data_IF_488410344318
#
_entry.id   IF_488410344318
#
_cell.length_a   1.000
_cell.length_b   1.000
_cell.length_c   1.000
_cell.angle_alpha   90.00
_cell.angle_beta   90.00
_cell.angle_gamma   90.00
#
_symmetry.space_group_name_H-M   'P 1'
#
loop_
_entity.id
_entity.type
_entity.pdbx_description
1 polymer ?
#
# COMPACT_ATOMS: atom_id res chain seq x y z
N UNK A 1 -22.88 13.17 0.88
CA UNK A 1 -22.63 14.32 0.55
C UNK A 1 -21.77 14.91 1.69
N UNK A 2 -20.36 15.09 1.11
CA UNK A 2 -19.15 15.67 2.21
C UNK A 2 -19.79 16.81 3.33
N UNK A 3 -19.71 17.17 4.32
CA UNK A 3 -20.11 18.28 5.02
C UNK A 3 -19.02 19.61 3.95
N UNK A 4 -19.54 20.54 3.52
CA UNK A 4 -18.98 21.66 3.04
C UNK A 4 -18.87 22.55 3.65
N UNK A 5 -17.43 22.89 4.72
CA UNK A 5 -17.08 23.65 5.20
C UNK A 5 -17.03 25.31 5.01
N UNK A 6 -16.40 25.52 3.68
CA UNK A 6 -16.59 26.83 2.98
C UNK A 6 -17.48 26.75 1.03
N UNK A 7 -17.61 27.54 0.92
CA UNK A 7 -18.02 28.06 -0.28
C UNK A 7 -17.98 29.20 -1.38
N UNK A 8 -17.18 29.45 -1.88
CA UNK A 8 -16.37 30.40 -2.93
C UNK A 8 -17.21 30.09 -3.91
N UNK A 9 -18.49 30.46 -3.92
CA UNK A 9 -19.24 30.70 -5.51
C UNK A 9 -19.35 29.29 -6.02
N UNK A 10 -18.43 28.76 -7.28
CA UNK A 10 -18.30 27.70 -7.70
C UNK A 10 -17.07 26.47 -7.32
N UNK A 11 -16.97 27.01 -6.22
CA UNK A 11 -15.19 26.16 -5.72
C UNK A 11 -16.08 26.26 -3.81
N UNK A 12 -16.51 24.80 -3.62
CA UNK A 12 -16.92 23.93 -2.84
C UNK A 12 -15.51 23.53 -1.51
N UNK A 13 -15.14 24.36 -0.38
CA UNK A 13 -13.98 23.39 0.16
C UNK A 13 -14.79 22.12 1.11
N UNK A 14 -14.74 21.01 1.20
CA UNK A 14 -15.83 20.23 1.62
C UNK A 14 -14.47 19.67 2.52
N UNK A 15 -15.00 18.92 4.06
CA UNK A 15 -14.15 18.43 5.00
C UNK A 15 -13.41 17.24 4.23
N UNK A 16 -13.64 16.74 3.42
CA UNK A 16 -13.28 15.90 2.78
C UNK A 16 -11.61 16.29 1.78
N UNK A 17 -11.50 17.30 1.59
CA UNK A 17 -10.38 18.26 0.87
C UNK A 17 -9.35 18.64 2.05
N UNK A 18 -10.01 18.74 3.31
CA UNK A 18 -9.39 18.97 4.21
C UNK A 18 -8.62 18.05 4.75
N UNK A 19 -9.17 16.88 4.29
CA UNK A 19 -8.12 15.26 4.79
C UNK A 19 -7.56 15.37 3.80
N UNK A 20 -7.64 15.57 2.69
CA UNK A 20 -6.90 15.68 1.48
C UNK A 20 -5.23 16.55 1.51
N UNK A 21 -5.59 17.28 1.98
CA UNK A 21 -4.56 18.31 2.75
C UNK A 21 -3.83 17.63 3.66
N UNK A 22 -4.58 17.58 4.90
CA UNK A 22 -3.43 16.84 5.92
C UNK A 22 -3.08 15.31 5.66
N UNK A 23 -3.59 14.77 4.83
CA UNK A 23 -2.99 13.24 3.90
C UNK A 23 -1.93 13.41 3.35
N UNK A 24 -1.47 14.81 2.33
CA UNK A 24 -0.71 15.03 1.80
C UNK A 24 0.74 15.70 3.09
N UNK A 25 0.50 16.86 3.55
CA UNK A 25 1.33 17.29 4.86
C UNK A 25 2.14 16.34 5.64
N UNK A 26 1.04 16.12 5.94
CA UNK A 26 1.39 14.81 7.19
C UNK A 26 2.41 13.96 6.81
N UNK A 27 2.28 13.25 6.05
CA UNK A 27 3.39 12.39 4.91
C UNK A 27 4.50 12.34 4.34
N UNK A 28 4.68 14.05 3.82
CA UNK A 28 5.42 15.01 3.56
C UNK A 28 6.60 14.93 4.78
N UNK A 29 5.84 15.80 5.50
CA UNK A 29 6.90 15.65 6.81
C UNK A 29 7.54 14.67 7.17
N UNK A 30 6.98 13.57 7.52
CA UNK A 30 7.38 12.48 7.96
C UNK A 30 8.52 11.88 6.81
N UNK A 31 8.21 11.81 5.46
CA UNK A 31 9.28 11.63 4.67
C UNK A 31 10.62 12.71 5.03
N UNK A 32 10.32 13.78 5.25
CA UNK A 32 11.26 14.95 5.65
C UNK A 32 12.09 14.43 6.65
N UNK A 33 11.20 14.30 7.67
CA UNK A 33 12.00 14.16 9.00
C UNK A 33 13.12 12.79 9.17
N UNK A 34 12.70 11.97 7.90
CA UNK A 34 13.33 10.43 7.72
C UNK A 34 14.92 11.03 7.21
N UNK A 35 14.42 11.86 5.72
CA UNK A 35 15.66 11.72 4.72
C UNK A 35 16.19 12.93 5.07
N UNK A 36 16.34 13.23 5.85
CA UNK A 36 17.04 14.74 6.69
C UNK A 36 18.34 14.33 6.30
N UNK A 37 18.67 13.97 7.15
CA UNK A 37 20.31 13.39 7.31
C UNK A 37 20.82 12.64 6.30
N UNK A 38 20.14 12.22 4.92
CA UNK A 38 20.63 11.47 3.74
C UNK A 38 20.28 12.00 2.45
N UNK A 39 19.47 13.04 2.37
CA UNK A 39 19.45 13.80 1.30
C UNK A 39 19.34 15.13 1.74
N UNK A 40 19.31 16.11 0.27
CA UNK A 40 19.32 17.21 0.50
C UNK A 40 18.00 17.48 0.58
N UNK A 41 17.59 19.00 0.98
CA UNK A 41 16.35 19.41 0.93
C UNK A 41 15.23 19.39 -0.39
N UNK A 42 15.96 19.86 -1.20
CA UNK A 42 15.70 20.03 -2.84
C UNK A 42 15.40 18.36 -3.22
N UNK A 43 16.23 16.97 -3.16
CA UNK A 43 15.76 16.04 -3.31
C UNK A 43 14.78 15.28 -2.70
N UNK A 44 14.69 15.50 -1.64
CA UNK A 44 13.63 15.07 -0.50
C UNK A 44 12.39 16.04 -1.09
N UNK A 45 12.12 17.11 -1.53
CA UNK A 45 10.66 18.13 -1.96
C UNK A 45 10.51 16.82 -3.24
N UNK A 46 12.08 16.81 -4.39
CA UNK A 46 11.35 16.35 -5.82
C UNK A 46 10.76 14.72 -5.41
N UNK A 47 11.68 14.39 -4.29
CA UNK A 47 10.71 12.62 -4.31
C UNK A 47 9.44 12.59 -3.66
N UNK A 48 9.27 13.44 -2.62
CA UNK A 48 7.85 13.61 -2.34
C UNK A 48 6.75 13.67 -3.06
N UNK A 49 6.90 15.09 -4.36
CA UNK A 49 5.92 15.54 -5.20
C UNK A 49 6.14 14.72 -6.05
N UNK A 50 6.94 14.05 -7.05
CA UNK A 50 7.42 12.90 -7.72
C UNK A 50 6.20 11.34 -6.91
N UNK A 51 6.49 11.09 -6.04
CA UNK A 51 5.61 10.00 -5.67
C UNK A 51 4.02 10.34 -5.25
N UNK A 52 3.90 11.06 -4.94
CA UNK A 52 2.40 12.19 -4.86
C UNK A 52 1.87 12.21 -6.25
N UNK A 53 1.79 12.38 -7.42
CA UNK A 53 2.04 12.69 -8.08
C UNK A 53 1.77 11.70 -9.02
N UNK A 54 2.59 10.61 -8.77
CA UNK A 54 2.42 9.35 -9.22
C UNK A 54 1.79 8.50 -8.81
N UNK A 55 1.23 8.35 -7.31
CA UNK A 55 0.59 7.45 -6.64
C UNK A 55 -1.35 8.30 -7.03
N UNK A 56 -1.36 9.63 -7.44
CA UNK A 56 -2.61 10.14 -7.72
C UNK A 56 -2.79 10.17 -9.09
N UNK A 57 -1.77 10.47 -10.34
CA UNK A 57 -2.46 9.80 -11.48
C UNK A 57 -2.62 8.27 -11.89
N UNK A 58 -1.53 7.60 -10.84
CA UNK A 58 -1.83 5.93 -11.05
C UNK A 58 -3.56 5.76 -10.72
N UNK A 59 -4.03 6.10 -9.44
CA UNK A 59 -5.17 6.13 -8.72
C UNK A 59 -6.49 6.41 -9.89
N UNK A 60 -5.90 7.53 -10.53
CA UNK A 60 -7.25 8.14 -11.47
C UNK A 60 -7.04 7.55 -12.79
N UNK A 61 -6.14 7.18 -13.41
CA UNK A 61 -6.06 6.66 -14.83
C UNK A 61 -6.76 5.18 -14.58
N UNK A 62 -5.93 4.56 -13.48
CA UNK A 62 -6.94 2.82 -13.36
C UNK A 62 -8.07 2.91 -13.22
N UNK A 63 -8.85 3.93 -12.39
CA UNK A 63 -10.29 4.18 -12.13
C UNK A 63 -10.80 4.53 -13.50
N UNK A 64 -10.58 5.68 -14.03
CA UNK A 64 -11.27 6.40 -15.48
C UNK A 64 -10.68 5.17 -16.71
N UNK A 65 -10.00 3.83 -16.50
CA UNK A 65 -10.28 3.16 -17.11
C UNK A 65 -10.97 2.31 -16.74
N UNK A 66 -11.27 1.38 -15.53
CA UNK A 66 -12.29 0.98 -15.36
C UNK A 66 -13.79 1.44 -15.28
N UNK A 67 -13.98 2.24 -14.54
CA UNK A 67 -15.46 2.43 -14.74
C UNK A 67 -15.81 3.77 -15.83
N UNK A 68 -15.08 4.45 -16.72
CA UNK A 68 -14.95 5.64 -17.51
C UNK A 68 -15.26 6.87 -17.13
N UNK A 69 -15.01 7.16 -15.75
CA UNK A 69 -15.75 8.25 -14.67
C UNK A 69 -14.53 8.32 -13.80
N UNK A 70 -14.13 9.91 -13.54
CA UNK A 70 -13.07 10.16 -12.64
C UNK A 70 -13.39 9.91 -11.57
N UNK A 71 -12.23 9.41 -10.62
CA UNK A 71 -12.42 8.68 -9.11
C UNK A 71 -10.81 7.75 -8.87
N UNK A 72 -10.67 7.43 -8.10
CA UNK A 72 -9.50 7.13 -7.62
C UNK A 72 -9.59 5.95 -7.21
N UNK A 73 -9.15 5.01 -8.04
CA UNK A 73 -8.93 3.18 -7.34
C UNK A 73 -7.45 2.92 -6.68
N UNK A 74 -8.01 2.23 -5.51
CA UNK A 74 -6.64 2.24 -4.84
C UNK A 74 -5.99 1.42 -5.22
N UNK A 75 -6.28 0.09 -5.91
CA UNK A 75 -5.21 -0.71 -6.54
C UNK A 75 -4.23 0.01 -7.98
N UNK A 76 -4.85 0.65 -8.45
CA UNK A 76 -4.00 1.98 -8.92
C UNK A 76 -3.21 2.65 -8.44
N UNK A 77 -3.32 3.44 -7.58
CA UNK A 77 -2.60 4.19 -6.68
C UNK A 77 -1.38 3.59 -6.28
N UNK A 78 -1.29 2.10 -5.76
CA UNK A 78 -0.57 1.15 -4.93
C UNK A 78 0.74 0.72 -5.99
N UNK A 79 -0.24 -0.09 -7.19
CA UNK A 79 0.93 -0.60 -8.22
C UNK A 79 1.87 0.79 -8.56
N UNK A 80 1.29 1.96 -9.01
CA UNK A 80 2.10 3.07 -9.90
C UNK A 80 3.13 3.78 -8.72
N UNK A 81 2.74 3.71 -7.44
CA UNK A 81 3.51 4.12 -6.57
C UNK A 81 4.46 3.37 -5.95
N UNK A 82 4.50 1.81 -6.00
CA UNK A 82 5.03 1.20 -5.55
C UNK A 82 6.34 0.88 -6.79
N UNK A 83 5.98 0.87 -8.38
CA UNK A 83 6.66 1.34 -9.36
C UNK A 83 7.32 2.96 -9.74
N UNK A 84 6.88 3.52 -9.13
CA UNK A 84 7.34 5.11 -8.97
C UNK A 84 8.75 5.02 -8.05
N UNK A 85 8.53 4.14 -6.78
CA UNK A 85 9.56 3.82 -5.14
C UNK A 85 10.45 3.33 -6.41
N UNK A 86 10.42 2.30 -6.90
CA UNK A 86 11.53 0.99 -7.41
C UNK A 86 12.11 1.77 -8.25
N UNK A 87 11.75 2.54 -9.34
CA UNK A 87 11.94 3.65 -10.54
C UNK A 87 13.24 4.89 -9.72
N UNK A 88 12.82 5.26 -8.34
CA UNK A 88 13.13 6.20 -7.88
C UNK A 88 14.27 5.69 -7.01
N UNK A 89 14.52 4.65 -6.61
CA UNK A 89 15.34 4.27 -5.76
C UNK A 89 16.69 3.86 -6.65
N UNK A 90 16.54 3.16 -7.96
CA UNK A 90 17.31 2.77 -8.35
C UNK A 90 18.05 3.85 -9.12
N UNK A 91 17.47 5.18 -9.30
CA UNK A 91 18.19 6.25 -9.95
C UNK A 91 18.96 6.82 -8.91
N UNK A 92 18.83 6.75 -7.38
CA UNK A 92 19.44 7.44 -6.41
C UNK A 92 20.10 6.42 -5.71
N UNK A 93 20.26 4.91 -6.02
CA UNK A 93 20.98 4.30 -5.30
C UNK A 93 20.56 3.87 -4.06
N UNK A 94 19.23 4.30 -3.51
CA UNK A 94 18.67 4.28 -2.48
C UNK A 94 18.65 2.50 -2.17
N UNK A 95 18.23 2.49 -0.74
CA UNK A 95 17.05 0.65 -0.31
C UNK A 95 15.97 0.52 -0.37
N UNK A 96 15.68 0.63 -1.65
CA UNK A 96 14.19 0.28 -2.03
C UNK A 96 13.20 -0.50 -0.51
N UNK A 97 13.86 -1.53 0.03
CA UNK A 97 12.94 -2.14 0.86
C UNK A 97 12.88 -1.42 2.00
N UNK A 98 13.62 -0.38 2.41
CA UNK A 98 13.79 0.30 3.34
C UNK A 98 12.65 1.16 3.48
N UNK A 99 12.69 1.93 2.04
CA UNK A 99 11.82 2.72 1.69
C UNK A 99 10.69 2.86 1.99
N UNK A 100 10.37 1.33 1.33
CA UNK A 100 9.00 0.64 1.41
C UNK A 100 8.66 0.13 2.53
N UNK A 101 9.14 0.11 3.70
CA UNK A 101 9.18 -0.64 4.88
C UNK A 101 8.03 0.75 5.75
N UNK A 102 8.86 2.05 5.92
CA UNK A 102 8.22 2.70 6.77
C UNK A 102 7.27 3.95 5.30
N UNK A 103 7.05 3.21 3.58
CA UNK A 103 5.91 4.22 2.92
C UNK A 103 4.67 3.89 3.41
N UNK A 104 4.88 2.23 3.41
CA UNK A 104 3.89 0.86 3.05
C UNK A 104 3.08 0.99 4.65
N UNK A 105 3.36 2.19 5.97
CA UNK A 105 3.14 2.62 6.63
C UNK A 105 2.18 3.67 6.45
N UNK A 106 2.91 4.49 6.08
CA UNK A 106 1.99 5.92 5.56
C UNK A 106 0.85 5.65 4.71
N UNK A 107 0.79 4.55 3.55
CA UNK A 107 -0.37 4.06 2.79
C UNK A 107 -1.37 3.51 3.75
N UNK A 108 -1.17 2.25 4.48
CA UNK A 108 -2.02 2.56 5.76
C UNK A 108 -2.50 3.58 6.80
N UNK A 109 -1.97 4.57 7.18
CA UNK A 109 -2.73 5.78 7.56
C UNK A 109 -3.23 6.45 6.90
N UNK A 110 -2.36 6.87 5.26
CA UNK A 110 -3.53 7.19 4.31
C UNK A 110 -4.76 6.74 4.40
N UNK A 111 -4.88 5.46 4.16
CA UNK A 111 -6.19 4.88 4.24
C UNK A 111 -7.51 4.32 5.04
N UNK A 112 -6.84 4.97 6.36
CA UNK A 112 -7.43 5.59 7.84
C UNK A 112 -7.83 6.31 7.73
N UNK A 113 -7.16 7.45 7.45
CA UNK A 113 -7.40 8.98 7.11
C UNK A 113 -8.57 9.18 6.48
N UNK A 114 -8.40 8.71 4.86
CA UNK A 114 -9.09 8.37 3.96
C UNK A 114 -10.82 7.98 4.67
N UNK A 115 -10.44 6.91 4.68
CA UNK A 115 -11.47 6.33 5.52
C UNK A 115 -12.80 6.87 6.21
N UNK A 116 -11.81 7.69 7.19
CA UNK A 116 -12.68 8.79 8.49
C UNK A 116 -12.76 9.31 7.56
N UNK A 117 -12.07 10.38 6.50
CA UNK A 117 -12.85 11.10 5.60
C UNK A 117 -14.12 11.08 4.41
N UNK A 118 -14.04 9.38 4.27
CA UNK A 118 -15.44 8.57 3.44
C UNK A 118 -16.25 8.73 4.62
N UNK A 119 -16.41 9.01 6.37
CA UNK A 119 -17.29 8.99 6.87
C UNK A 119 -17.68 7.74 6.84
N UNK A 120 -19.18 7.32 7.78
CA UNK A 120 -19.96 6.46 8.40
C UNK A 120 -19.99 5.34 7.14
N UNK A 121 -20.34 5.14 6.37
CA UNK A 121 -20.03 4.14 4.67
C UNK A 121 -18.78 3.70 4.60
N UNK A 122 -17.56 3.92 5.13
CA UNK A 122 -15.87 3.47 5.27
C UNK A 122 -16.06 2.71 6.59
N UNK A 123 -16.94 2.63 7.30
CA UNK A 123 -16.23 2.06 8.73
C UNK A 123 -15.49 0.97 8.63
N UNK A 124 -16.21 -0.20 7.46
CA UNK A 124 -14.91 -1.28 7.79
C UNK A 124 -14.16 -0.72 7.27
N UNK A 125 -13.92 0.03 6.57
CA UNK A 125 -12.18 0.50 5.68
C UNK A 125 -11.04 0.84 6.90
N UNK A 126 -12.05 1.54 7.57
CA UNK A 126 -11.55 2.79 9.21
C UNK A 126 -11.12 1.41 10.10
N UNK A 127 -11.78 0.30 10.27
CA UNK A 127 -11.42 -0.72 10.78
C UNK A 127 -10.61 -1.62 10.06
N UNK A 128 -10.56 -2.00 9.26
CA UNK A 128 -9.61 -2.91 8.45
C UNK A 128 -8.25 -2.23 8.45
N UNK A 129 -8.30 -0.73 8.08
CA UNK A 129 -7.00 0.27 8.50
C UNK A 129 -6.50 0.32 9.47
N UNK A 130 -7.41 0.28 10.79
CA UNK A 130 -6.80 0.17 11.90
C UNK A 130 -6.21 -1.42 12.77
N UNK A 131 -6.62 -2.15 12.44
CA UNK A 131 -6.25 -3.71 12.74
C UNK A 131 -5.11 -3.87 11.92
N UNK A 132 -5.38 -3.37 10.90
CA UNK A 132 -3.95 -3.31 9.55
C UNK A 132 -2.71 -2.61 10.62
N UNK A 133 -2.85 -1.23 11.19
CA UNK A 133 -1.53 -0.64 11.50
C UNK A 133 -1.37 -1.43 12.89
N UNK A 134 -2.29 -1.95 13.54
CA UNK A 134 -2.19 -2.81 15.16
C UNK A 134 -1.22 -3.74 14.75
N UNK A 135 -1.58 -4.70 13.66
CA UNK A 135 -0.81 -6.03 13.25
C UNK A 135 0.80 -5.22 13.00
N UNK A 136 0.69 -4.78 11.91
CA UNK A 136 2.07 -3.92 11.53
C UNK A 136 3.27 -3.27 12.81
N UNK A 137 2.46 -3.02 13.92
CA UNK A 137 2.83 -2.17 14.80
C UNK A 137 3.47 -2.93 15.97
N UNK A 138 2.68 -4.00 16.14
CA UNK A 138 3.21 -5.50 17.12
C UNK A 138 4.37 -5.92 16.36
N UNK A 139 4.34 -5.97 14.89
CA UNK A 139 5.41 -7.17 13.97
C UNK A 139 6.58 -5.79 13.99
N UNK A 140 6.22 -4.20 14.02
CA UNK A 140 7.30 -3.33 13.71
C UNK A 140 8.48 -3.61 15.54
N UNK A 141 7.24 -3.44 16.30
CA UNK A 141 7.80 -3.71 18.04
C UNK A 141 8.62 -4.97 17.92
N UNK A 142 8.39 -5.71 17.62
CA UNK A 142 8.89 -7.27 18.11
C UNK A 142 10.40 -7.73 16.69
N UNK A 143 9.88 -7.46 15.49
CA UNK A 143 10.43 -7.74 14.45
C UNK A 143 12.11 -7.14 14.69
N UNK A 144 12.41 -6.29 15.21
CA UNK A 144 13.91 -5.27 15.38
C UNK A 144 14.09 -6.32 16.44
N UNK A 145 13.23 -6.96 17.33
CA UNK A 145 14.34 -8.10 18.26
C UNK A 145 14.71 -9.28 17.74
N UNK A 146 14.15 -9.62 16.73
CA UNK A 146 14.88 -11.08 16.04
C UNK A 146 15.33 -10.10 14.74
N UNK A 147 16.54 -11.41 15.02
CA UNK A 147 17.04 -11.12 13.65
C UNK A 147 16.28 -12.40 12.84
N UNK A 148 14.82 -11.91 12.41
CA UNK A 148 14.49 -13.07 11.26
C UNK A 148 15.12 -13.42 9.98
N UNK A 149 15.80 -12.66 9.56
CA UNK A 149 16.71 -12.79 8.56
C UNK A 149 17.90 -13.06 9.01
N UNK A 150 18.65 -14.01 7.95
CA UNK A 150 19.82 -14.08 8.40
C UNK A 150 21.00 -13.23 7.61
N UNK A 151 20.19 -12.27 6.59
CA UNK A 151 20.96 -11.03 6.16
C UNK A 151 20.49 -10.03 6.71
N UNK A 152 19.98 -9.81 7.45
CA UNK A 152 19.33 -8.62 8.05
C UNK A 152 18.57 -7.49 7.59
N UNK A 153 17.80 -7.93 6.70
CA UNK A 153 17.20 -7.23 5.62
C UNK A 153 16.51 -6.68 5.94
N UNK A 154 15.68 -5.09 5.64
CA UNK A 154 14.66 -4.53 5.85
C UNK A 154 13.41 -5.01 4.80
N UNK A 155 12.48 -4.63 4.95
CA UNK A 155 11.36 -4.68 3.91
C UNK A 155 9.92 -5.88 4.70
N UNK A 156 10.20 -6.40 5.26
CA UNK A 156 9.07 -7.39 6.19
C UNK A 156 7.85 -6.15 6.77
N UNK A 157 8.15 -5.31 7.11
CA UNK A 157 7.06 -4.12 7.71
C UNK A 157 6.08 -3.82 6.48
N UNK A 158 6.61 -3.69 5.08
CA UNK A 158 5.89 -2.91 3.89
C UNK A 158 5.42 -5.06 3.41
N UNK A 159 5.97 -5.47 3.42
CA UNK A 159 5.47 -6.63 3.02
C UNK A 159 4.01 -7.29 3.94
N UNK A 160 4.02 -6.95 5.31
CA UNK A 160 2.96 -7.00 6.22
C UNK A 160 2.15 -6.10 5.88
N UNK A 161 2.10 -4.92 5.48
CA UNK A 161 0.92 -4.06 5.07
C UNK A 161 0.62 -4.30 3.83
N UNK A 162 1.02 -4.83 2.59
CA UNK A 162 0.58 -5.71 1.48
C UNK A 162 -0.41 -6.74 2.26
N UNK A 163 0.26 -7.80 3.25
CA UNK A 163 -0.54 -9.04 3.44
C UNK A 163 -1.76 -8.13 4.38
N UNK A 164 -1.92 -7.30 5.09
CA UNK A 164 -3.18 -7.02 5.75
C UNK A 164 -4.09 -6.43 4.92
N UNK A 165 -3.67 -5.38 4.04
CA UNK A 165 -4.32 -4.82 2.92
C UNK A 165 -5.46 -5.95 2.18
N UNK A 166 -4.65 -6.57 0.96
CA UNK A 166 -4.96 -7.75 0.47
C UNK A 166 -6.15 -8.61 1.12
N UNK A 167 -5.40 -9.07 2.74
CA UNK A 167 -6.40 -9.62 3.31
C UNK A 167 -8.04 -9.08 3.63
N UNK A 168 -7.69 -7.76 3.66
CA UNK A 168 -9.33 -6.67 4.22
C UNK A 168 -9.83 -6.39 2.70
N UNK A 169 -9.24 -6.84 1.75
CA UNK A 169 -10.49 -6.83 0.24
C UNK A 169 -10.65 -8.44 0.07
N UNK A 170 -9.97 -8.88 0.24
CA UNK A 170 -10.60 -10.11 0.38
C UNK A 170 -11.47 -10.76 1.48
N UNK A 171 -11.39 -10.41 2.47
CA UNK A 171 -12.69 -10.69 3.95
C UNK A 171 -13.95 -9.80 3.26
N UNK A 172 -13.81 -8.40 2.89
CA UNK A 172 -14.93 -8.14 2.53
C UNK A 172 -15.93 -8.30 1.30
N UNK A 173 -15.24 -9.47 0.34
CA UNK A 173 -15.66 -10.27 -0.67
C UNK A 173 -16.40 -11.37 0.09
N UNK A 174 -15.88 -11.92 1.28
CA UNK A 174 -16.56 -12.72 1.59
C UNK A 174 -17.78 -12.76 2.41
N UNK A 175 -17.71 -11.07 3.00
CA UNK A 175 -18.92 -10.53 3.83
C UNK A 175 -19.96 -10.01 2.95
N UNK A 176 -19.55 -9.75 1.78
CA UNK A 176 -20.53 -8.95 0.82
C UNK A 176 -21.26 -10.13 0.02
N UNK A 177 -20.81 -11.25 -0.62
CA UNK A 177 -21.24 -11.90 -1.68
C UNK A 177 -21.31 -13.17 -1.03
N UNK A 178 -22.66 -14.10 -0.71
CA UNK A 178 -22.76 -15.14 -0.43
C UNK A 178 -22.37 -15.95 -0.96
N UNK A 179 -21.33 -15.99 -2.45
CA UNK A 179 -21.32 -16.77 -3.70
C UNK A 179 -19.85 -17.13 -3.26
N UNK A 180 -19.84 -18.69 -2.54
CA UNK A 180 -19.38 -19.40 -2.04
C UNK A 180 -17.55 -19.80 -3.18
N UNK A 181 -17.96 -19.43 -4.77
CA UNK A 181 -17.42 -19.37 -5.58
C UNK A 181 -16.10 -18.10 -6.26
N UNK A 182 -15.59 -18.85 -6.54
CA UNK A 182 -14.23 -17.52 -7.41
C UNK A 182 -14.93 -16.73 -8.41
N UNK A 183 -15.89 -17.15 -9.48
CA UNK A 183 -16.72 -16.36 -10.18
C UNK A 183 -17.69 -15.34 -9.53
N UNK A 184 -17.70 -14.57 -8.41
CA UNK A 184 -18.06 -13.39 -7.94
C UNK A 184 -17.20 -12.11 -7.61
N UNK A 185 -15.81 -13.00 -7.40
CA UNK A 185 -14.85 -11.76 -7.08
C UNK A 185 -14.57 -10.79 -8.01
N UNK A 186 -14.55 -9.52 -7.77
CA UNK A 186 -14.32 -7.86 -8.28
C UNK A 186 -13.03 -8.61 -8.55
N UNK A 187 -12.52 -7.98 -9.49
CA UNK A 187 -11.03 -7.75 -10.11
C UNK A 187 -10.07 -7.45 -9.30
N UNK A 188 -10.26 -6.45 -8.61
CA UNK A 188 -9.61 -5.79 -6.97
C UNK A 188 -9.65 -7.01 -6.12
N UNK A 189 -10.10 -7.58 -5.98
CA UNK A 189 -10.39 -9.27 -5.02
C UNK A 189 -9.42 -10.11 -6.15
N UNK A 190 -9.31 -9.91 -6.67
CA UNK A 190 -8.12 -11.05 -7.24
C UNK A 190 -7.01 -10.70 -7.71
N UNK A 191 -6.89 -9.15 -7.78
CA UNK A 191 -5.72 -8.72 -7.82
C UNK A 191 -5.12 -8.81 -6.35
N UNK A 192 -5.78 -8.94 -5.25
CA UNK A 192 -5.52 -8.72 -4.06
C UNK A 192 -5.41 -10.58 -3.61
N UNK A 193 -5.63 -11.36 -4.20
CA UNK A 193 -5.65 -12.85 -3.71
C UNK A 193 -4.12 -13.37 -4.74
N UNK A 194 -3.95 -12.50 -5.89
CA UNK A 194 -2.32 -12.67 -6.49
C UNK A 194 -1.10 -12.25 -5.57
N UNK A 195 -1.83 -10.61 -5.52
CA UNK A 195 -0.26 -10.22 -4.21
C UNK A 195 -0.48 -10.65 -3.06
N UNK A 196 -1.15 -11.39 -2.32
CA UNK A 196 -1.09 -11.90 -0.91
C UNK A 196 -0.70 -13.21 -1.32
N UNK A 197 -0.77 -13.74 -2.57
CA UNK A 197 0.23 -15.03 -2.65
C UNK A 197 1.47 -14.77 -3.39
N UNK A 198 2.17 -13.74 -3.99
CA UNK A 198 3.37 -12.78 -4.14
C UNK A 198 3.53 -12.97 -2.88
N UNK A 199 3.46 -12.01 -1.78
CA UNK A 199 4.05 -11.46 -0.84
C UNK A 199 4.32 -12.76 0.37
N UNK A 200 3.35 -13.49 0.13
CA UNK A 200 3.79 -14.68 0.87
C UNK A 200 4.91 -15.30 0.67
N UNK A 201 4.96 -15.84 -0.34
CA UNK A 201 5.78 -16.42 -1.29
C UNK A 201 7.64 -14.89 -1.17
N UNK A 202 7.34 -13.73 -1.22
CA UNK A 202 8.43 -12.97 -0.96
C UNK A 202 9.16 -13.07 0.36
N UNK A 203 8.45 -13.20 1.68
CA UNK A 203 8.17 -13.05 2.94
C UNK A 203 9.36 -15.14 3.45
N UNK A 204 8.39 -15.85 2.41
CA UNK A 204 8.93 -17.41 2.83
C UNK A 204 10.45 -16.90 2.30
N UNK A 205 10.90 -16.70 1.05
CA UNK A 205 12.08 -16.60 0.27
C UNK A 205 12.76 -15.57 1.06
N UNK A 206 12.63 -14.71 1.38
CA UNK A 206 13.66 -13.61 2.06
C UNK A 206 13.78 -13.98 3.50
N UNK A 207 12.77 -15.33 4.03
CA UNK A 207 13.38 -15.57 5.25
C UNK A 207 14.08 -17.15 5.14
N UNK A 208 14.93 -17.44 3.96
CA UNK A 208 15.80 -18.06 3.72
C UNK A 208 15.43 -19.84 3.31
N UNK A 209 14.37 -19.58 2.88
CA UNK A 209 13.40 -20.72 2.39
C UNK A 209 14.17 -20.82 0.86
N UNK A 210 14.25 -22.12 0.74
CA UNK A 210 14.56 -22.41 -0.54
C UNK A 210 13.56 -22.75 -1.40
N UNK A 211 13.13 -22.40 -2.39
CA UNK A 211 11.81 -23.18 -3.95
C UNK A 211 12.32 -24.57 -4.10
N UNK A 212 12.39 -25.72 -3.02
CA UNK A 212 12.72 -26.94 -3.85
C UNK A 212 11.86 -27.29 -5.13
N UNK A 213 12.36 -26.08 -5.88
CA UNK A 213 11.76 -27.15 -7.24
C UNK A 213 12.75 -28.05 -7.73
N UNK A 214 12.51 -28.93 -6.98
CA UNK A 214 13.64 -30.49 -7.22
C UNK A 214 12.96 -31.08 -8.80
N UNK A 215 14.07 -30.85 -9.50
CA UNK A 215 13.23 -31.63 -10.57
C UNK A 215 13.38 -33.17 -10.49
N UNK A 216 12.54 -33.52 -10.23
CA UNK A 216 12.52 -35.22 -10.73
C UNK A 216 12.58 -35.52 -12.20
N UNK A 217 13.93 -35.26 -12.67
CA UNK A 217 14.33 -36.55 -13.80
C UNK A 217 13.55 -37.73 -13.42
N UNK A 218 12.55 -37.25 -14.51
CA UNK A 218 11.76 -38.67 -14.37
C UNK A 218 12.99 -39.90 -15.29
N UNK A 219 14.06 -40.45 -14.53
CA UNK A 219 14.69 -41.33 -15.17
C UNK A 219 13.66 -42.26 -15.63
N UNK A 220 13.89 -42.12 -17.23
CA UNK A 220 13.58 -43.15 -17.73
C UNK A 220 13.39 -44.81 -17.76
N UNK A 221 13.42 -45.09 -17.07
CA UNK A 221 14.26 -46.69 -16.78
C UNK A 221 14.10 -47.04 -18.40
N UNK A 222 14.99 -47.08 -19.34
CA UNK A 222 14.46 -47.88 -20.49
C UNK A 222 15.02 -49.73 -19.86
#
# INVERSE_FOLDING_TARGET
MWPVLFNLGSVKITVFGLYLIVALLWPSFYIWRKLRSEATSNEIFEFTLYLFAMVLSGGILAHFVDDGKLGISGWGAVVVGVFALLWWCRRKKWDFWEHFDWLSVLGLLAWFWGGLAYGPGAATGVAGALVSLLVVGIVRSNYRRFRWYPSGRMGIVGLICLVCWSLYEISVAMVGNHRVYWGGLTAGQIVAAWVLAYVIVAIYLRGGGKLSWTKRTMSVRN
#
